data_IF_407346637808
#
_entry.id   IF_407346637808
#
_cell.length_a   1.000
_cell.length_b   1.000
_cell.length_c   1.000
_cell.angle_alpha   90.00
_cell.angle_beta   90.00
_cell.angle_gamma   90.00
#
_symmetry.space_group_name_H-M   'P 1'
#
loop_
_entity.id
_entity.type
_entity.pdbx_description
1 polymer ?
#
# COMPACT_ATOMS: atom_id res chain seq x y z
N UNK A 1 -6.16 6.23 -17.61
CA UNK A 1 -6.40 4.24 -17.83
C UNK A 1 -6.16 3.85 -16.85
N UNK A 2 -6.68 2.87 -16.49
CA UNK A 2 -6.30 1.49 -15.63
C UNK A 2 -4.58 0.94 -16.02
N UNK A 3 -4.06 0.56 -15.13
CA UNK A 3 -2.62 -0.17 -15.27
C UNK A 3 -3.42 -1.61 -15.64
N UNK A 4 -2.30 -2.61 -15.85
CA UNK A 4 -2.48 -3.80 -15.75
C UNK A 4 -1.95 -4.74 -14.49
N UNK A 5 -2.12 -3.84 -13.52
CA UNK A 5 -2.02 -4.23 -12.13
C UNK A 5 -3.03 -4.34 -10.89
N UNK A 6 -2.68 -5.14 -9.82
CA UNK A 6 -3.69 -5.13 -8.98
C UNK A 6 -2.93 -4.72 -7.41
N UNK A 7 -3.79 -3.81 -6.64
CA UNK A 7 -3.47 -3.94 -5.59
C UNK A 7 -4.21 -4.61 -4.53
N UNK A 8 -3.15 -5.37 -3.56
CA UNK A 8 -3.87 -6.13 -2.67
C UNK A 8 -3.43 -5.12 -0.99
N UNK A 9 -4.67 -5.22 -0.53
CA UNK A 9 -4.28 -5.09 0.84
C UNK A 9 -4.84 -5.92 2.23
N UNK A 10 -4.19 -5.77 2.98
CA UNK A 10 -4.71 -6.79 3.90
C UNK A 10 -4.22 -5.94 5.65
N UNK A 11 -5.32 -5.79 6.01
CA UNK A 11 -5.61 -4.98 7.19
C UNK A 11 -5.33 -5.66 8.83
N UNK A 12 -4.50 -5.05 9.24
CA UNK A 12 -4.58 -5.57 10.85
C UNK A 12 -4.99 -4.37 11.49
N UNK A 13 -5.17 -4.43 13.27
CA UNK A 13 -5.86 -3.97 14.08
C UNK A 13 -4.51 -2.66 14.09
N UNK A 14 -3.28 -2.56 14.04
CA UNK A 14 -2.29 -1.44 13.56
C UNK A 14 -1.60 -1.25 12.45
N UNK A 15 -2.01 -2.37 11.59
CA UNK A 15 -1.03 -2.03 10.45
C UNK A 15 -1.74 -2.37 9.37
N UNK A 16 -1.33 -1.84 8.09
CA UNK A 16 -1.77 -2.36 6.69
C UNK A 16 -0.96 -2.69 6.03
N UNK A 17 -0.60 -4.04 5.10
CA UNK A 17 0.20 -4.30 4.47
C UNK A 17 -0.20 -4.28 2.73
N UNK A 18 0.49 -3.73 1.69
CA UNK A 18 0.19 -3.76 0.63
C UNK A 18 0.61 -4.31 -0.36
N UNK A 19 0.45 -4.70 -1.26
CA UNK A 19 0.89 -5.47 -2.86
C UNK A 19 0.22 -5.22 -4.03
N UNK A 20 1.73 -4.55 -4.78
CA UNK A 20 1.15 -4.48 -5.96
C UNK A 20 1.87 -5.62 -6.98
N UNK A 21 0.61 -6.44 -8.13
CA UNK A 21 0.56 -7.56 -8.76
C UNK A 21 0.78 -7.21 -10.50
N UNK A 22 1.53 -7.74 -10.62
CA UNK A 22 1.22 -7.19 -12.42
C UNK A 22 0.29 -8.59 -12.60
N UNK A 23 -0.97 -7.88 -13.06
CA UNK A 23 -2.08 -8.95 -13.79
C UNK A 23 -2.27 -9.13 -15.31
N UNK A 24 -1.41 -8.53 -16.13
CA UNK A 24 -1.00 -8.82 -17.70
C UNK A 24 -0.39 -10.29 -17.74
N UNK A 25 0.63 -10.91 -16.73
CA UNK A 25 1.52 -12.03 -16.23
C UNK A 25 0.71 -13.00 -16.41
N UNK A 26 0.46 -14.06 -16.90
CA UNK A 26 0.06 -15.46 -16.84
C UNK A 26 0.94 -16.56 -16.47
N UNK A 27 0.94 -17.59 -14.97
CA UNK A 27 0.29 -17.16 -13.93
C UNK A 27 0.59 -16.09 -13.56
N UNK A 28 -0.24 -15.76 -13.25
CA UNK A 28 0.22 -14.25 -11.99
C UNK A 28 1.29 -14.25 -11.02
N UNK A 29 2.40 -13.30 -11.31
CA UNK A 29 3.88 -13.60 -10.40
C UNK A 29 3.48 -14.16 -9.03
N UNK A 30 4.07 -15.00 -8.67
CA UNK A 30 4.36 -14.71 -6.77
C UNK A 30 4.64 -13.98 -5.92
N UNK A 31 5.50 -13.07 -6.68
CA UNK A 31 6.44 -11.64 -6.05
C UNK A 31 5.80 -10.97 -6.62
N UNK A 32 5.45 -9.68 -5.57
CA UNK A 32 5.21 -8.51 -6.01
C UNK A 32 5.69 -7.32 -6.70
N UNK A 33 5.29 -6.64 -8.30
CA UNK A 33 6.14 -5.44 -8.19
C UNK A 33 6.63 -4.93 -7.52
N UNK A 34 5.97 -4.22 -5.93
CA UNK A 34 6.31 -3.48 -4.92
C UNK A 34 5.72 -4.05 -4.17
N UNK A 35 6.03 -3.81 -2.93
CA UNK A 35 5.43 -3.79 -1.38
C UNK A 35 5.96 -2.94 -0.39
N UNK A 36 4.85 -3.15 0.42
CA UNK A 36 5.28 -2.40 1.89
C UNK A 36 4.59 -3.06 2.96
N UNK A 37 4.10 -1.82 4.09
CA UNK A 37 3.08 -1.67 5.45
C UNK A 37 3.14 -0.14 5.55
N UNK A 38 1.91 0.07 6.33
CA UNK A 38 1.70 1.16 7.27
C UNK A 38 1.76 0.43 9.10
N UNK A 39 2.62 0.85 9.80
CA UNK A 39 2.40 0.18 11.13
C UNK A 39 2.94 0.85 12.16
N UNK A 40 2.03 1.02 13.22
CA UNK A 40 2.25 1.98 14.83
C UNK A 40 1.20 2.69 14.35
N UNK A 41 -0.50 1.98 13.79
CA UNK A 41 -1.37 2.95 13.57
C UNK A 41 -2.08 3.44 14.92
N UNK A 42 -2.52 4.41 15.33
CA UNK A 42 -2.88 4.52 16.36
C UNK A 42 -1.93 4.97 17.07
N UNK A 43 -0.82 4.71 17.16
CA UNK A 43 0.32 4.90 18.26
C UNK A 43 1.36 6.14 17.80
N UNK A 44 2.40 6.10 19.20
CA UNK A 44 2.96 7.64 18.42
C UNK A 44 3.96 7.58 17.17
N UNK A 45 4.54 6.70 16.76
CA UNK A 45 5.51 6.58 16.09
C UNK A 45 5.12 6.06 14.81
N UNK A 46 4.12 5.91 13.77
CA UNK A 46 3.30 5.23 13.10
C UNK A 46 4.92 5.32 11.84
N UNK A 47 5.04 4.24 11.05
CA UNK A 47 6.09 4.71 10.16
C UNK A 47 5.53 3.66 8.54
N UNK A 48 6.24 4.22 7.55
CA UNK A 48 5.72 3.48 6.40
C UNK A 48 6.86 2.70 5.66
N UNK A 49 6.97 1.51 5.57
CA UNK A 49 7.96 0.66 4.58
C UNK A 49 7.71 0.51 3.86
N UNK A 50 8.27 0.08 2.85
CA UNK A 50 8.37 -0.10 1.44
C UNK A 50 9.38 -0.66 1.17
N UNK A 51 9.52 -1.83 0.14
CA UNK A 51 10.23 -2.99 -0.27
C UNK A 51 12.15 -2.10 -0.72
N UNK A 52 12.88 -2.80 0.03
CA UNK A 52 14.23 -2.24 0.09
C UNK A 52 14.50 -0.49 0.35
N UNK A 53 13.75 -0.37 1.16
CA UNK A 53 14.36 0.64 2.01
C UNK A 53 13.79 0.87 2.98
N UNK A 54 14.61 2.04 3.80
CA UNK A 54 14.41 1.66 5.49
C UNK A 54 12.96 1.92 5.62
N UNK A 55 12.73 2.07 6.64
CA UNK A 55 11.14 2.55 7.35
C UNK A 55 11.55 4.08 7.35
N UNK A 56 10.46 4.99 6.77
CA UNK A 56 10.08 6.41 7.01
C UNK A 56 8.80 6.57 8.17
N UNK A 57 9.53 7.45 9.26
CA UNK A 57 8.33 8.04 9.91
C UNK A 57 7.59 8.66 9.17
N UNK A 58 6.33 9.02 9.79
CA UNK A 58 5.28 9.21 9.02
C UNK A 58 4.07 10.23 10.37
N UNK A 59 3.28 10.62 9.75
CA UNK A 59 2.77 11.30 10.36
C UNK A 59 0.72 11.01 9.96
N UNK A 60 0.28 10.51 10.86
CA UNK A 60 -1.00 10.38 10.58
C UNK A 60 -1.94 10.91 11.53
N UNK A 61 -3.18 11.33 11.03
CA UNK A 61 -4.38 11.77 11.46
C UNK A 61 -4.73 11.00 13.09
N UNK A 62 -4.74 11.66 14.45
CA UNK A 62 -5.04 11.59 15.15
C UNK A 62 -6.49 10.63 15.91
N UNK A 63 -7.49 11.76 14.79
CA UNK A 63 -8.78 10.96 15.24
C UNK A 63 -9.31 9.78 14.14
N UNK A 64 -8.59 10.24 12.45
CA UNK A 64 -8.64 8.71 12.16
C UNK A 64 -7.23 7.94 11.17
N UNK A 65 -7.02 7.37 12.16
CA UNK A 65 -5.10 7.20 11.65
C UNK A 65 -5.55 5.90 10.54
N UNK A 66 -6.27 4.96 10.79
CA UNK A 66 -6.61 4.20 9.81
C UNK A 66 -6.91 4.79 8.23
N UNK A 67 -7.67 5.45 8.03
CA UNK A 67 -8.52 6.44 6.79
C UNK A 67 -6.82 7.01 6.89
N UNK A 68 -6.41 7.37 7.66
CA UNK A 68 -5.06 8.66 7.13
C UNK A 68 -3.93 7.37 6.36
N UNK A 69 -3.83 6.40 6.68
CA UNK A 69 -2.84 5.07 6.23
C UNK A 69 -3.41 4.75 5.35
N UNK A 70 -5.05 4.40 4.66
CA UNK A 70 -4.97 4.25 3.56
C UNK A 70 -4.99 5.17 2.43
N UNK A 71 -4.80 6.67 3.04
CA UNK A 71 -5.16 7.65 1.90
C UNK A 71 -3.37 8.02 1.30
N UNK A 72 -2.68 7.35 2.08
CA UNK A 72 -0.82 7.62 2.57
C UNK A 72 -0.70 6.52 0.80
N UNK A 73 -1.19 5.41 1.63
CA UNK A 73 -0.95 4.08 0.77
C UNK A 73 -1.19 4.40 -0.94
N UNK A 74 -2.57 4.92 -0.82
CA UNK A 74 -3.21 5.20 -2.35
C UNK A 74 -2.43 6.32 -2.49
N UNK A 75 -1.88 7.35 -2.38
CA UNK A 75 -1.12 8.26 -3.18
C UNK A 75 0.27 7.62 -3.06
N UNK A 76 0.62 7.07 -2.53
CA UNK A 76 2.13 6.68 -3.06
C UNK A 76 2.24 5.72 -4.20
N UNK A 77 0.64 4.87 -3.87
CA UNK A 77 0.42 3.48 -5.43
C UNK A 77 0.05 4.26 -6.79
N UNK A 78 -0.54 5.16 -6.83
CA UNK A 78 -0.59 6.21 -7.85
C UNK A 78 0.55 6.73 -8.35
N UNK A 79 1.57 7.37 -7.40
CA UNK A 79 2.71 8.33 -7.80
C UNK A 79 3.44 6.98 -8.30
N UNK A 80 3.39 5.82 -7.44
CA UNK A 80 4.19 4.60 -8.07
C UNK A 80 3.74 4.08 -9.57
N UNK A 81 2.99 4.35 -10.04
CA UNK A 81 1.95 4.04 -11.64
C UNK A 81 1.73 5.00 -11.96
N UNK A 82 2.60 6.23 -12.04
CA UNK A 82 2.42 7.75 -12.80
C UNK A 82 0.87 8.32 -12.95
N UNK A 83 0.32 8.15 -12.10
CA UNK A 83 -1.10 8.81 -12.17
C UNK A 83 -2.03 7.69 -12.42
N UNK A 84 -1.65 6.85 -13.20
CA UNK A 84 -2.61 5.18 -13.41
C UNK A 84 -3.26 4.97 -11.92
N UNK A 85 -4.86 4.42 -12.64
CA UNK A 85 -5.05 3.45 -11.27
C UNK A 85 -4.44 1.88 -11.73
N UNK A 86 -4.65 1.38 -10.09
CA UNK A 86 -4.84 -0.04 -10.17
C UNK A 86 -5.78 -0.71 -10.85
N UNK A 87 -6.42 -1.66 -11.76
CA UNK A 87 -7.43 -2.58 -12.82
C UNK A 87 -8.25 -2.36 -11.29
N UNK A 88 -7.74 -3.35 -10.55
CA UNK A 88 -8.46 -4.30 -9.14
C UNK A 88 -7.76 -3.88 -8.26
N UNK A 89 -8.62 -3.89 -6.91
CA UNK A 89 -7.81 -3.62 -5.45
C UNK A 89 -8.75 -4.78 -5.08
N UNK A 90 -8.02 -5.68 -4.13
CA UNK A 90 -8.41 -6.65 -3.19
C UNK A 90 -8.09 -6.73 -1.65
N UNK A 91 -8.85 -7.16 -1.34
CA UNK A 91 -8.77 -6.67 0.55
C UNK A 91 -8.61 -8.40 1.08
N UNK A 92 -8.06 -8.46 1.90
CA UNK A 92 -8.09 -9.84 2.70
C UNK A 92 -8.23 -9.52 4.55
#
# INVERSE_FOLDING_TARGET
MASDVILVLNCGSSSIKFALFDAATIPMPRQPLWSGKVQGIGGPTPTFDEAGQPPQPITLDTEHPNTAALALIRERVLKRLQGQRPCAVAHR
#
